data_IF_149591705822
#
_entry.id   IF_149591705822
#
_cell.length_a   1.000
_cell.length_b   1.000
_cell.length_c   1.000
_cell.angle_alpha   90.00
_cell.angle_beta   90.00
_cell.angle_gamma   90.00
#
_symmetry.space_group_name_H-M   'P 1'
#
loop_
_entity.id
_entity.type
_entity.pdbx_description
1 polymer ?
#
# COMPACT_ATOMS: atom_id res chain seq x y z
N UNK A 1 -10.10 8.94 -2.87
CA UNK A 1 -9.31 8.41 -3.68
C UNK A 1 -8.71 9.14 -4.25
N UNK A 2 -7.20 9.06 -4.33
CA UNK A 2 -6.54 10.38 -4.43
C UNK A 2 -5.35 9.27 -6.06
N UNK A 3 -5.34 9.97 -7.56
CA UNK A 3 -4.70 9.22 -8.16
C UNK A 3 -3.40 9.55 -8.31
N UNK A 4 -2.88 8.02 -8.62
CA UNK A 4 -1.08 7.42 -8.25
C UNK A 4 -0.68 7.15 -7.02
N UNK A 5 -1.74 7.41 -5.70
CA UNK A 5 -1.01 7.50 -4.32
C UNK A 5 -2.09 6.72 -3.68
N UNK A 6 -3.25 6.36 -4.18
CA UNK A 6 -4.17 5.11 -3.03
C UNK A 6 -5.32 6.08 -2.78
N UNK A 7 -5.89 4.69 -1.91
CA UNK A 7 -7.30 5.20 -1.51
C UNK A 7 -7.13 5.80 -0.04
N UNK A 8 -7.83 6.78 0.19
CA UNK A 8 -7.89 7.50 1.49
C UNK A 8 -9.48 7.46 1.93
N UNK A 9 -8.90 7.70 3.29
CA UNK A 9 -10.56 7.98 3.89
C UNK A 9 -10.50 9.40 4.97
N UNK A 10 -11.47 10.54 4.85
CA UNK A 10 -11.37 11.25 5.67
C UNK A 10 -11.11 11.34 6.96
N UNK A 11 -10.06 11.63 8.12
CA UNK A 11 -10.37 11.41 9.62
C UNK A 11 -11.30 12.08 10.35
N UNK A 12 -11.79 11.70 11.37
CA UNK A 12 -12.49 12.53 12.28
C UNK A 12 -12.12 13.67 12.43
N UNK A 13 -11.03 14.26 12.92
CA UNK A 13 -10.16 15.49 13.43
C UNK A 13 -10.32 16.47 12.13
N UNK A 14 -10.72 15.94 10.49
CA UNK A 14 -10.89 16.75 9.31
C UNK A 14 -12.01 17.78 9.56
N UNK A 15 -11.26 18.80 9.06
CA UNK A 15 -12.79 20.46 8.98
C UNK A 15 -12.36 20.73 7.54
N UNK A 16 -13.53 21.71 6.93
CA UNK A 16 -12.92 22.33 5.82
C UNK A 16 -11.63 22.95 5.26
N UNK A 17 -11.54 23.78 6.92
CA UNK A 17 -10.20 24.54 6.91
C UNK A 17 -8.99 23.83 6.90
N UNK A 18 -9.45 22.95 7.55
CA UNK A 18 -7.70 21.88 7.42
C UNK A 18 -8.29 20.12 7.77
N UNK A 19 -8.43 20.32 5.85
CA UNK A 19 -8.80 18.76 5.63
C UNK A 19 -7.37 17.71 5.80
N UNK A 20 -7.80 16.51 6.42
CA UNK A 20 -7.03 15.57 7.22
C UNK A 20 -7.45 14.49 6.37
N UNK A 21 -6.66 13.31 5.84
CA UNK A 21 -6.64 12.29 5.16
C UNK A 21 -5.46 11.20 5.15
N UNK A 22 -6.51 9.95 6.16
CA UNK A 22 -5.53 8.90 6.73
C UNK A 22 -5.70 7.95 5.14
N UNK A 23 -4.62 7.55 5.05
CA UNK A 23 -4.47 6.08 3.94
C UNK A 23 -4.81 4.81 4.19
N UNK A 24 -6.05 4.51 3.61
CA UNK A 24 -6.13 3.36 3.36
C UNK A 24 -5.48 2.06 2.95
N UNK A 25 -5.22 1.93 1.56
CA UNK A 25 -4.40 1.24 0.76
C UNK A 25 -3.77 1.89 -0.05
N UNK A 26 -2.65 1.76 0.05
CA UNK A 26 -1.45 2.09 -1.17
C UNK A 26 -1.93 1.41 -2.89
N UNK A 27 -1.61 2.20 -3.90
CA UNK A 27 -2.25 1.44 -5.23
C UNK A 27 -1.28 0.46 -5.39
N UNK A 28 -0.20 0.11 -4.94
CA UNK A 28 1.21 -1.30 -4.97
C UNK A 28 0.41 -2.38 -4.50
N UNK A 29 0.52 -3.38 -4.61
CA UNK A 29 0.17 -4.56 -4.15
C UNK A 29 1.48 -4.77 -3.34
N UNK A 30 1.52 -4.89 -2.36
CA UNK A 30 2.27 -5.72 -1.60
C UNK A 30 2.57 -7.03 -1.49
N UNK A 31 1.46 -7.25 -1.55
CA UNK A 31 1.15 -9.07 -1.91
C UNK A 31 2.12 -9.39 -2.96
N UNK A 32 1.97 -9.00 -4.11
CA UNK A 32 3.23 -9.44 -5.16
C UNK A 32 4.64 -9.28 -5.42
N UNK A 33 4.97 -8.15 -4.67
CA UNK A 33 6.31 -8.07 -3.65
C UNK A 33 7.12 -9.28 -3.18
N UNK A 34 5.68 -9.76 -2.27
CA UNK A 34 6.07 -11.13 -1.18
C UNK A 34 6.18 -12.13 -2.27
N UNK A 35 5.59 -12.48 -3.44
CA UNK A 35 5.34 -13.72 -3.71
C UNK A 35 6.67 -14.06 -4.25
N UNK A 36 6.60 -12.77 -5.18
CA UNK A 36 8.37 -12.76 -5.62
C UNK A 36 9.25 -13.00 -5.19
N UNK A 37 9.77 -12.13 -4.11
CA UNK A 37 10.89 -13.12 -3.00
C UNK A 37 10.66 -14.36 -2.25
N UNK A 38 9.34 -14.82 -2.44
CA UNK A 38 9.49 -16.35 -1.63
C UNK A 38 9.70 -17.19 -3.01
N UNK A 39 9.55 -16.49 -4.31
CA UNK A 39 10.35 -17.75 -5.23
C UNK A 39 11.52 -17.20 -5.70
N UNK A 40 12.34 -16.47 -5.51
CA UNK A 40 13.66 -16.35 -6.01
C UNK A 40 14.10 -17.18 -4.58
N UNK A 41 13.46 -17.26 -3.22
CA UNK A 41 14.50 -17.47 -1.78
C UNK A 41 14.64 -19.18 -2.25
N UNK A 42 13.24 -20.22 -2.92
CA UNK A 42 13.74 -21.81 -3.08
C UNK A 42 14.46 -21.96 -4.28
N UNK A 43 14.88 -21.00 -5.14
CA UNK A 43 15.81 -21.35 -6.20
C UNK A 43 17.54 -21.31 -5.44
N UNK A 44 17.31 -20.79 -4.50
CA UNK A 44 18.58 -20.41 -3.64
C UNK A 44 19.34 -21.53 -3.05
N UNK A 45 18.08 -22.15 -2.81
CA UNK A 45 18.25 -23.58 -1.15
C UNK A 45 18.30 -24.88 -2.11
N UNK A 46 18.40 -25.11 -3.27
CA UNK A 46 18.80 -26.28 -3.81
C UNK A 46 19.19 -26.72 -4.54
N UNK A 47 20.82 -25.89 -4.45
CA UNK A 47 21.90 -25.95 -4.88
C UNK A 47 22.87 -26.22 -3.82
#
# INVERSE_FOLDING_TARGET
QFERLGYFCADLDSTPEKPIFNRTVALRDTWAKIEKRASSDKESRGA
#
